data_IF_270189189969
#
_entry.id   IF_270189189969
#
_cell.length_a   1.000
_cell.length_b   1.000
_cell.length_c   1.000
_cell.angle_alpha   90.00
_cell.angle_beta   90.00
_cell.angle_gamma   90.00
#
_symmetry.space_group_name_H-M   'P 1'
#
loop_
_entity.id
_entity.type
_entity.pdbx_description
1 polymer ?
#
# COMPACT_ATOMS: atom_id res chain seq x y z
N UNK A 1 -23.10 -8.69 6.02
CA UNK A 1 -21.81 -8.65 4.95
C UNK A 1 -20.71 -8.11 5.84
N UNK A 2 -19.68 -8.90 5.32
CA UNK A 2 -17.69 -9.27 6.01
C UNK A 2 -16.99 -8.74 4.86
N UNK A 3 -16.32 -7.97 4.83
CA UNK A 3 -15.00 -7.84 4.43
C UNK A 3 -13.96 -7.66 5.24
N UNK A 4 -12.68 -8.71 4.68
CA UNK A 4 -11.36 -8.65 5.03
C UNK A 4 -10.70 -7.03 4.50
N UNK A 5 -10.13 -6.09 5.10
CA UNK A 5 -9.35 -5.24 4.59
C UNK A 5 -7.97 -4.97 4.99
N UNK A 6 -6.64 -5.11 4.28
CA UNK A 6 -5.67 -5.03 4.96
C UNK A 6 -5.18 -3.60 4.75
N UNK A 7 -3.81 -2.83 5.33
CA UNK A 7 -3.80 -1.96 5.85
C UNK A 7 -3.22 -1.07 4.48
N UNK A 8 -2.57 0.13 4.51
CA UNK A 8 -1.43 0.57 3.69
C UNK A 8 -0.09 0.85 4.63
N UNK A 9 0.37 2.05 4.15
CA UNK A 9 1.70 1.97 4.78
C UNK A 9 1.24 3.34 5.70
N UNK A 10 2.53 3.13 6.52
CA UNK A 10 1.70 3.92 7.99
C UNK A 10 1.37 3.64 9.07
N UNK A 11 1.37 2.36 9.24
CA UNK A 11 0.61 1.44 10.44
C UNK A 11 2.01 0.46 11.00
N UNK A 12 3.03 0.56 10.01
CA UNK A 12 4.70 0.28 11.02
C UNK A 12 4.97 0.96 12.28
N UNK A 13 5.01 -0.45 13.00
CA UNK A 13 5.70 -0.35 14.30
C UNK A 13 6.59 -1.44 14.97
N UNK A 14 7.44 -1.13 15.54
CA UNK A 14 8.43 -1.61 16.64
C UNK A 14 8.04 -3.04 17.35
N UNK A 15 8.08 -4.45 16.98
CA UNK A 15 7.56 -4.92 17.52
C UNK A 15 5.81 -5.78 17.11
N UNK A 16 5.34 -5.01 15.74
CA UNK A 16 3.96 -5.50 15.17
C UNK A 16 4.58 -6.83 14.95
N UNK A 17 3.18 -7.95 15.04
CA UNK A 17 3.55 -8.82 14.97
C UNK A 17 3.56 -10.52 16.10
N UNK A 18 4.95 -9.58 16.57
CA UNK A 18 5.55 -10.55 17.76
C UNK A 18 5.18 -11.46 18.48
N UNK A 19 4.10 -10.43 19.58
CA UNK A 19 3.53 -11.32 19.83
C UNK A 19 2.75 -12.79 19.21
N UNK A 20 2.06 -11.88 17.94
CA UNK A 20 0.81 -13.32 17.02
C UNK A 20 1.98 -14.27 17.00
N UNK A 21 3.67 -14.23 16.78
CA UNK A 21 4.40 -14.84 15.96
C UNK A 21 4.86 -16.06 17.08
N UNK A 22 4.75 -15.43 18.96
CA UNK A 22 5.22 -15.80 20.14
C UNK A 22 4.23 -17.16 20.06
N UNK A 23 3.16 -17.13 19.85
CA UNK A 23 1.50 -17.91 20.47
C UNK A 23 1.32 -18.67 19.65
N UNK A 24 1.56 -18.01 18.05
CA UNK A 24 0.97 -18.96 17.09
C UNK A 24 1.83 -19.53 16.53
N UNK A 25 2.31 -20.56 15.95
CA UNK A 25 3.12 -21.17 14.81
C UNK A 25 2.68 -20.92 14.13
N UNK A 26 1.75 -20.53 13.45
CA UNK A 26 1.18 -20.50 11.96
C UNK A 26 1.56 -19.10 11.55
N UNK A 27 1.57 -18.13 12.77
CA UNK A 27 1.74 -17.03 12.15
C UNK A 27 3.11 -16.69 11.68
N UNK A 28 4.07 -17.39 12.85
CA UNK A 28 5.24 -17.41 12.85
C UNK A 28 6.17 -18.05 11.30
N UNK A 29 5.27 -19.01 11.41
CA UNK A 29 5.64 -19.47 9.59
C UNK A 29 5.77 -18.05 8.51
N UNK A 30 4.71 -17.35 8.52
CA UNK A 30 4.55 -16.73 7.50
C UNK A 30 5.37 -15.69 7.73
N UNK A 31 6.07 -14.87 8.79
CA UNK A 31 7.72 -14.52 9.14
C UNK A 31 8.88 -15.14 8.69
N UNK A 32 8.81 -16.25 9.21
CA UNK A 32 9.94 -17.46 8.36
C UNK A 32 9.91 -17.37 6.95
N UNK A 33 8.34 -17.54 6.20
CA UNK A 33 8.68 -17.55 4.71
C UNK A 33 9.19 -16.31 4.68
N UNK A 34 8.63 -14.96 4.70
CA UNK A 34 8.88 -13.80 4.11
C UNK A 34 10.53 -13.68 3.91
N UNK A 35 11.10 -13.71 5.45
CA UNK A 35 12.41 -13.96 5.65
C UNK A 35 13.37 -14.84 4.50
N UNK A 36 12.58 -16.21 4.36
CA UNK A 36 13.51 -16.70 3.22
C UNK A 36 13.27 -16.08 2.11
N UNK A 37 12.02 -15.78 1.57
CA UNK A 37 11.93 -14.94 0.44
C UNK A 37 12.45 -14.51 -0.14
N UNK A 38 12.74 -13.45 0.73
CA UNK A 38 13.42 -12.61 0.79
C UNK A 38 14.84 -12.51 0.73
N UNK A 39 15.59 -13.26 1.77
CA UNK A 39 17.20 -13.83 2.03
C UNK A 39 17.69 -12.30 3.03
N UNK A 40 16.30 -12.09 4.10
CA UNK A 40 16.76 -11.13 4.55
C UNK A 40 15.99 -11.33 6.28
N UNK A 41 17.01 -11.29 7.30
CA UNK A 41 16.09 -11.18 8.51
C UNK A 41 14.75 -10.21 8.59
N UNK A 42 13.80 -10.07 7.70
CA UNK A 42 13.30 -8.64 8.09
C UNK A 42 12.38 -8.86 9.42
N UNK A 43 12.12 -10.14 10.05
CA UNK A 43 11.26 -10.29 10.77
C UNK A 43 12.03 -9.56 12.06
N UNK A 44 13.38 -9.91 12.29
CA UNK A 44 14.21 -9.11 13.16
C UNK A 44 14.27 -7.55 13.07
N UNK A 45 14.39 -6.97 11.67
CA UNK A 45 14.44 -5.59 11.81
C UNK A 45 12.67 -5.08 12.01
N UNK A 46 11.96 -5.86 11.86
CA UNK A 46 10.10 -5.48 12.32
C UNK A 46 9.99 -5.33 14.20
N UNK A 47 10.84 -6.70 14.74
CA UNK A 47 10.60 -6.82 16.38
C UNK A 47 11.79 -5.81 16.68
N UNK A 48 12.88 -5.32 16.40
CA UNK A 48 13.59 -5.26 17.66
C UNK A 48 14.66 -3.85 16.59
N UNK A 49 14.62 -3.76 15.47
CA UNK A 49 14.97 -3.05 14.43
C UNK A 49 14.67 -1.46 14.42
N UNK A 50 15.65 -0.74 14.02
CA UNK A 50 15.30 0.72 13.81
C UNK A 50 14.20 1.07 13.27
N UNK A 51 13.34 2.18 13.42
CA UNK A 51 12.06 2.58 12.77
C UNK A 51 12.23 3.29 11.80
N UNK A 52 13.12 3.98 11.53
CA UNK A 52 13.63 4.43 10.55
C UNK A 52 14.00 3.72 9.00
N UNK A 53 14.72 2.80 9.71
CA UNK A 53 15.19 1.73 8.49
C UNK A 53 13.42 0.88 7.90
N UNK A 54 12.64 0.61 9.51
CA UNK A 54 11.50 -0.08 9.32
C UNK A 54 10.68 0.67 8.21
N UNK A 55 10.81 2.00 8.12
CA UNK A 55 9.46 2.77 7.41
C UNK A 55 10.20 2.98 5.84
N UNK A 56 11.27 3.18 5.59
CA UNK A 56 12.11 2.88 4.32
C UNK A 56 10.58 1.70 3.56
N UNK A 57 10.38 2.65 2.30
CA UNK A 57 8.70 1.89 1.82
C UNK A 57 9.36 0.72 1.22
N UNK A 58 10.73 -0.25 1.35
CA UNK A 58 10.85 -0.82 0.86
C UNK A 58 11.24 -2.07 1.56
N UNK A 59 11.48 -1.56 2.52
CA UNK A 59 11.37 -2.44 4.15
C UNK A 59 9.66 -2.83 4.34
N UNK A 60 9.14 -1.50 4.86
CA UNK A 60 7.40 -1.24 5.31
C UNK A 60 6.32 -1.94 4.51
N UNK A 61 6.61 -1.99 3.26
CA UNK A 61 5.59 -2.58 2.57
C UNK A 61 5.58 -4.45 2.91
N UNK A 62 7.06 -4.85 2.79
CA UNK A 62 6.72 -6.28 2.72
C UNK A 62 6.27 -6.93 4.42
N UNK A 63 6.93 -6.22 5.42
CA UNK A 63 6.72 -6.07 6.67
C UNK A 63 5.35 -6.18 7.12
N UNK A 64 4.34 -4.87 6.56
CA UNK A 64 3.00 -4.92 6.65
C UNK A 64 2.35 -6.02 6.53
N UNK A 65 2.66 -6.39 4.96
CA UNK A 65 1.87 -7.56 4.18
C UNK A 65 2.08 -8.86 5.44
N UNK A 66 3.88 -9.22 5.68
CA UNK A 66 3.71 -10.23 6.53
C UNK A 66 2.91 -10.26 8.09
N UNK A 67 3.04 -9.49 8.36
CA UNK A 67 2.05 -8.81 9.88
C UNK A 67 0.97 -9.27 9.51
N UNK A 68 0.08 -8.83 8.65
CA UNK A 68 -1.53 -8.81 8.15
C UNK A 68 -1.43 -10.32 7.94
N UNK A 69 -0.68 -10.53 7.22
CA UNK A 69 -1.39 -12.21 7.04
C UNK A 69 -0.74 -13.37 8.53
N UNK A 70 0.05 -12.99 9.18
CA UNK A 70 0.64 -13.71 10.42
C UNK A 70 -0.39 -13.27 11.07
N UNK A 71 -1.68 -12.17 10.91
CA UNK A 71 -2.73 -12.15 11.93
C UNK A 71 -3.74 -12.60 11.50
N UNK A 72 -3.95 -12.67 10.34
CA UNK A 72 -5.10 -13.78 9.51
C UNK A 72 -4.78 -15.23 10.06
N UNK A 73 -3.58 -15.74 10.00
CA UNK A 73 -3.66 -17.02 9.71
C UNK A 73 -3.13 -17.44 11.60
N UNK A 74 -3.32 -16.42 12.82
CA UNK A 74 -3.64 -16.71 13.99
C UNK A 74 -5.27 -16.44 13.82
N UNK A 75 -6.03 -15.38 13.18
CA UNK A 75 -7.33 -15.68 13.04
C UNK A 75 -7.93 -16.66 12.47
N UNK A 76 -7.22 -17.44 11.27
CA UNK A 76 -8.02 -18.91 11.07
C UNK A 76 -7.63 -19.78 11.58
N UNK A 77 -6.57 -20.13 13.07
CA UNK A 77 -6.35 -20.68 13.90
C UNK A 77 -7.29 -20.69 15.16
N UNK A 78 -7.95 -20.08 15.25
CA UNK A 78 -9.12 -19.69 16.21
C UNK A 78 -10.34 -19.31 15.79
N UNK A 79 -10.39 -20.34 14.20
CA UNK A 79 -12.06 -20.81 13.92
C UNK A 79 -12.08 -19.88 12.87
N UNK A 80 -11.70 -18.61 12.28
CA UNK A 80 -12.22 -17.66 11.84
C UNK A 80 -11.72 -18.12 10.05
N UNK A 81 -12.66 -18.35 9.35
CA UNK A 81 -12.78 -18.75 8.62
C UNK A 81 -12.67 -17.18 7.33
N UNK A 82 -11.89 -17.59 5.87
CA UNK A 82 -11.78 -16.52 4.79
C UNK A 82 -13.54 -16.03 4.24
N UNK A 83 -13.78 -17.23 3.84
CA UNK A 83 -14.75 -17.57 3.38
C UNK A 83 -16.46 -17.07 3.94
N UNK A 84 -16.19 -16.51 5.55
CA UNK A 84 -17.21 -15.69 6.31
C UNK A 84 -17.53 -14.27 5.80
N UNK A 85 -16.70 -14.39 4.88
CA UNK A 85 -16.59 -12.08 3.83
C UNK A 85 -16.52 -12.40 2.94
N UNK A 86 -17.41 -11.52 2.37
CA UNK A 86 -18.12 -11.76 0.92
C UNK A 86 -16.94 -10.59 -0.19
N UNK A 87 -15.86 -9.99 0.56
CA UNK A 87 -15.08 -9.41 -0.29
C UNK A 87 -13.38 -9.35 0.26
N UNK A 88 -12.34 -8.96 0.09
CA UNK A 88 -11.03 -9.07 0.30
C UNK A 88 -10.64 -7.43 -0.37
N UNK A 89 -9.88 -6.91 0.46
CA UNK A 89 -9.75 -5.25 0.19
C UNK A 89 -8.72 -5.32 0.52
N UNK A 90 -7.84 -3.97 0.50
CA UNK A 90 -6.52 -3.87 0.93
C UNK A 90 -5.95 -2.22 0.25
N UNK A 91 -5.62 -1.42 1.10
CA UNK A 91 -4.83 0.46 0.86
C UNK A 91 -3.73 0.00 -0.12
N UNK A 92 -3.34 0.28 -1.35
CA UNK A 92 -1.71 0.52 -1.83
C UNK A 92 -1.35 -1.06 -1.78
N UNK A 93 -0.54 -1.27 -1.12
CA UNK A 93 0.36 -2.48 -0.78
C UNK A 93 -0.70 -3.38 -0.23
N UNK A 94 -1.54 -2.97 1.11
CA UNK A 94 -2.44 -3.65 1.15
C UNK A 94 -3.36 -4.59 0.21
N UNK A 95 -3.43 -4.22 -0.96
CA UNK A 95 -3.88 -4.68 -2.17
C UNK A 95 -3.12 -6.38 -2.47
N UNK A 96 -1.61 -6.54 -2.55
CA UNK A 96 -1.06 -7.27 -2.62
C UNK A 96 -1.17 -8.11 -1.57
N UNK A 97 -1.57 -7.57 -0.26
CA UNK A 97 -1.56 -8.57 0.99
C UNK A 97 -3.22 -9.33 1.06
N UNK A 98 -4.23 -8.75 0.34
CA UNK A 98 -5.22 -9.17 -0.20
C UNK A 98 -5.30 -10.35 -0.70
N UNK A 99 -4.39 -10.07 -2.08
CA UNK A 99 -4.24 -11.64 -2.88
C UNK A 99 -3.98 -12.47 -2.46
N UNK A 100 -2.81 -12.32 -1.55
CA UNK A 100 -1.91 -13.31 -0.94
C UNK A 100 -3.08 -14.24 0.51
N UNK A 101 -3.60 -13.65 0.70
CA UNK A 101 -4.60 -13.92 1.72
C UNK A 101 -5.92 -14.51 0.86
N UNK A 102 -6.65 -14.08 0.03
CA UNK A 102 -6.84 -14.60 -0.62
C UNK A 102 -6.54 -16.03 -1.61
N UNK A 103 -4.99 -16.51 -1.46
CA UNK A 103 -4.80 -17.72 -2.22
C UNK A 103 -4.17 -17.14 -4.02
N UNK A 104 -4.35 -16.04 -4.32
CA UNK A 104 -4.21 -15.61 -5.64
C UNK A 104 -2.77 -15.64 -6.29
N UNK A 105 -1.94 -15.00 -5.33
CA UNK A 105 -0.21 -15.29 -5.30
C UNK A 105 0.32 -15.74 -3.96
N UNK A 106 1.25 -16.49 -3.96
CA UNK A 106 1.65 -16.94 -3.21
C UNK A 106 2.48 -15.81 -2.08
N UNK A 107 2.65 -16.07 -0.47
CA UNK A 107 3.31 -15.50 0.34
C UNK A 107 4.90 -15.05 -0.06
N UNK A 108 6.06 -15.73 -0.46
CA UNK A 108 6.92 -15.49 -1.12
C UNK A 108 7.03 -14.75 -2.47
N UNK A 109 5.91 -14.93 -3.08
CA UNK A 109 6.27 -13.95 -4.36
C UNK A 109 5.38 -12.38 -4.18
N UNK A 110 4.42 -12.78 -3.08
CA UNK A 110 4.04 -11.23 -2.66
C UNK A 110 4.82 -10.43 -1.91
N UNK A 111 5.94 -11.40 -1.18
CA UNK A 111 7.28 -10.65 -0.51
C UNK A 111 8.10 -9.96 -1.15
N UNK A 112 8.26 -10.92 -2.53
CA UNK A 112 9.31 -10.35 -3.75
C UNK A 112 8.83 -9.01 -4.45
N UNK A 113 7.55 -9.32 -4.55
CA UNK A 113 7.00 -8.19 -5.50
C UNK A 113 7.17 -6.83 -4.65
N UNK A 114 6.33 -7.01 -3.60
CA UNK A 114 6.41 -6.22 -2.18
C UNK A 114 7.53 -5.44 -2.11
N UNK A 115 9.32 -6.01 -2.33
CA UNK A 115 10.25 -5.83 -2.05
C UNK A 115 10.87 -4.66 -3.11
N UNK A 116 10.42 -5.16 -4.19
CA UNK A 116 10.98 -4.47 -5.91
C UNK A 116 9.78 -3.64 -5.77
N UNK A 117 8.54 -3.55 -5.31
CA UNK A 117 7.81 -2.55 -5.48
C UNK A 117 8.01 -0.97 -4.93
N UNK A 118 8.72 -1.24 -3.35
CA UNK A 118 8.85 -0.13 -2.46
C UNK A 118 10.58 0.24 -2.85
N UNK A 119 11.06 -0.75 -3.24
CA UNK A 119 12.03 -0.03 -4.13
C UNK A 119 12.28 0.57 -5.06
N UNK A 120 11.71 0.31 -5.94
CA UNK A 120 11.30 0.96 -7.15
C UNK A 120 10.55 2.01 -7.27
N UNK A 121 9.59 2.13 -6.37
CA UNK A 121 9.16 3.64 -5.66
C UNK A 121 9.82 4.50 -5.55
N UNK A 122 10.97 4.26 -4.12
CA UNK A 122 11.83 4.97 -3.71
C UNK A 122 12.88 5.16 -4.80
N UNK A 123 13.16 4.70 -5.44
CA UNK A 123 14.19 5.07 -6.63
C UNK A 123 13.52 5.89 -7.47
N UNK A 124 12.18 5.91 -8.08
CA UNK A 124 11.74 6.25 -9.16
C UNK A 124 11.92 8.23 -8.90
N UNK A 125 11.63 8.84 -7.56
CA UNK A 125 12.19 10.34 -7.47
C UNK A 125 13.23 10.50 -6.27
N UNK A 126 14.42 11.54 -6.41
CA UNK A 126 15.27 11.57 -5.74
C UNK A 126 14.31 12.45 -4.42
N UNK A 127 15.34 12.02 -3.36
CA UNK A 127 13.98 12.54 -2.31
C UNK A 127 14.30 14.24 -1.75
N UNK A 128 13.26 14.26 -1.71
CA UNK A 128 13.22 15.73 -1.49
C UNK A 128 12.38 16.52 -2.73
N UNK A 129 12.59 15.92 -3.70
CA UNK A 129 11.41 16.66 -5.18
C UNK A 129 10.24 16.29 -5.20
N UNK A 130 9.94 15.37 -4.71
CA UNK A 130 8.28 14.88 -4.66
C UNK A 130 7.46 15.53 -3.10
N UNK A 131 6.52 15.37 -2.91
CA UNK A 131 5.69 15.69 -2.03
C UNK A 131 4.53 14.94 -1.95
N UNK A 132 3.61 14.92 -0.74
CA UNK A 132 2.20 13.96 -0.71
C UNK A 132 1.30 15.08 0.47
N UNK A 133 0.67 15.20 0.26
CA UNK A 133 -0.74 15.94 1.42
C UNK A 133 -1.98 15.64 1.41
N UNK A 134 -2.16 15.54 2.50
CA UNK A 134 -3.61 15.50 2.40
C UNK A 134 -4.79 16.63 2.71
N UNK A 135 -5.67 16.72 2.29
CA UNK A 135 -6.51 17.55 2.34
C UNK A 135 -8.22 17.00 2.73
N UNK A 136 -8.90 17.65 3.52
CA UNK A 136 -9.70 17.14 4.29
C UNK A 136 -10.70 18.04 4.33
N UNK A 137 -12.14 17.99 4.17
CA UNK A 137 -13.11 18.42 3.67
C UNK A 137 -13.42 19.26 2.33
N UNK A 138 -13.06 18.54 1.51
CA UNK A 138 -12.92 18.95 0.27
C UNK A 138 -13.25 17.60 -0.60
N UNK A 139 -14.29 17.46 -1.62
CA UNK A 139 -14.90 16.38 -2.14
C UNK A 139 -13.59 15.95 -3.12
N UNK A 140 -13.59 14.70 -4.18
CA UNK A 140 -12.63 14.54 -4.91
C UNK A 140 -12.38 14.94 -5.85
N UNK A 141 -13.33 16.02 -6.62
CA UNK A 141 -13.40 16.44 -8.09
C UNK A 141 -13.34 17.68 -7.61
N UNK A 142 -13.26 18.70 -6.64
CA UNK A 142 -12.99 19.63 -6.21
C UNK A 142 -11.45 20.28 -5.74
N UNK A 143 -10.69 18.75 -5.17
CA UNK A 143 -9.28 18.71 -5.06
C UNK A 143 -8.91 17.72 -6.36
N UNK A 144 -9.01 17.59 -7.39
CA UNK A 144 -8.66 17.12 -8.73
C UNK A 144 -8.26 18.57 -9.44
N UNK A 145 -9.19 19.45 -9.41
CA UNK A 145 -9.05 20.82 -10.05
C UNK A 145 -7.92 21.53 -9.33
N UNK A 146 -8.20 21.75 -8.26
CA UNK A 146 -7.12 22.40 -7.40
C UNK A 146 -5.43 21.83 -7.50
N UNK A 147 -5.52 20.34 -7.87
CA UNK A 147 -4.21 19.63 -8.31
C UNK A 147 -3.95 20.23 -9.40
N UNK A 148 -4.68 20.09 -10.44
CA UNK A 148 -4.55 20.67 -11.94
C UNK A 148 -4.68 22.09 -11.81
N UNK A 149 -4.99 23.30 -11.14
CA UNK A 149 -4.69 24.72 -10.98
C UNK A 149 -2.66 24.33 -10.57
N UNK A 150 -2.57 24.02 -9.12
CA UNK A 150 -1.31 24.00 -8.44
C UNK A 150 -0.45 23.43 -9.74
N UNK A 151 -0.70 22.51 -10.43
CA UNK A 151 0.22 21.75 -11.86
C UNK A 151 1.34 22.83 -12.07
N UNK A 152 1.09 23.92 -12.79
CA UNK A 152 2.08 25.09 -13.45
C UNK A 152 3.12 24.31 -14.06
N UNK A 153 2.99 23.29 -14.54
CA UNK A 153 3.85 22.42 -15.72
C UNK A 153 4.78 20.96 -14.68
N UNK A 154 4.21 21.34 -13.80
CA UNK A 154 4.91 19.89 -12.63
C UNK A 154 3.84 19.04 -12.78
N UNK A 155 4.21 18.34 -12.12
CA UNK A 155 3.14 17.24 -11.57
C UNK A 155 2.74 17.27 -10.57
N UNK A 156 1.32 17.40 -10.07
CA UNK A 156 0.38 17.39 -9.21
C UNK A 156 -0.72 16.88 -9.22
N UNK A 157 -1.13 15.88 -8.45
CA UNK A 157 -2.73 14.89 -9.20
C UNK A 157 -3.11 14.43 -7.98
N UNK A 158 -4.66 14.55 -7.58
CA UNK A 158 -5.49 13.58 -6.73
C UNK A 158 -4.94 11.73 -6.44
N UNK A 159 -4.47 11.67 -5.45
CA UNK A 159 -3.64 10.17 -5.61
C UNK A 159 -4.53 9.19 -4.91
N UNK A 160 -5.38 9.60 -3.54
CA UNK A 160 -6.48 8.76 -3.12
C UNK A 160 -6.97 9.48 -2.47
N UNK A 161 -8.47 8.86 -3.16
CA UNK A 161 -9.73 9.08 -2.40
C UNK A 161 -10.11 8.18 -1.99
N UNK A 162 -9.55 8.40 -0.18
CA UNK A 162 -9.38 7.30 1.30
C UNK A 162 -10.95 7.16 1.39
N UNK A 163 -11.69 8.81 1.85
CA UNK A 163 -13.20 8.84 2.59
C UNK A 163 -13.90 10.07 1.60
N UNK A 164 -14.94 9.61 2.01
CA UNK A 164 -15.39 11.60 1.29
C UNK A 164 -14.54 12.91 2.21
N UNK A 165 -14.53 13.46 1.41
CA UNK A 165 -14.02 14.72 1.93
C UNK A 165 -12.51 14.33 2.77
N UNK A 166 -11.41 13.07 2.51
CA UNK A 166 -10.33 13.63 3.00
C UNK A 166 -9.59 12.62 0.82
N UNK A 167 -9.12 13.43 1.11
CA UNK A 167 -8.15 13.23 -0.58
C UNK A 167 -6.64 13.41 -0.43
N UNK A 168 -5.87 12.47 -1.08
CA UNK A 168 -4.05 12.72 -0.62
C UNK A 168 -4.10 13.25 -2.01
N UNK A 169 -3.08 14.53 -2.27
CA UNK A 169 -2.20 14.83 -3.44
C UNK A 169 -0.96 14.53 -3.62
N UNK A 170 -0.47 14.04 -4.63
CA UNK A 170 0.97 13.71 -4.68
C UNK A 170 1.89 14.45 -6.07
N UNK A 171 2.80 14.98 -6.03
CA UNK A 171 3.65 15.58 -7.06
C UNK A 171 4.65 15.84 -6.41
N UNK A 172 5.54 16.80 -7.78
CA UNK A 172 6.48 18.02 -7.11
C UNK A 172 5.98 18.44 -6.03
N UNK A 173 7.47 18.91 -5.06
CA UNK A 173 6.88 19.36 -3.91
C UNK A 173 6.34 20.98 -4.14
N UNK A 174 7.04 21.46 -4.89
CA UNK A 174 6.73 23.00 -4.96
C UNK A 174 4.82 22.66 -5.45
N UNK A 175 4.55 21.76 -6.33
CA UNK A 175 3.21 21.91 -6.73
C UNK A 175 2.39 21.09 -5.66
N UNK A 176 2.83 20.39 -4.69
CA UNK A 176 1.67 20.02 -3.23
C UNK A 176 2.08 20.85 -2.52
N UNK A 177 2.81 22.02 -2.21
CA UNK A 177 2.37 22.99 -1.57
C UNK A 177 1.79 24.50 -2.04
N UNK A 178 1.52 24.60 -3.47
CA UNK A 178 0.83 25.60 -4.25
C UNK A 178 -0.66 25.01 -3.58
N UNK A 179 -0.19 23.61 -3.78
CA UNK A 179 -2.16 22.64 -3.81
C UNK A 179 -3.12 22.99 -2.28
N UNK A 180 -1.48 23.09 -0.97
CA UNK A 180 -1.50 23.21 0.00
C UNK A 180 -2.39 24.81 0.56
N UNK A 181 -1.48 25.36 -0.38
CA UNK A 181 -2.59 27.01 -0.25
C UNK A 181 -3.39 27.02 -1.07
N UNK A 182 -4.09 26.72 -1.92
CA UNK A 182 -5.03 26.72 -3.03
C UNK A 182 -6.06 25.40 -1.87
N UNK A 183 -5.90 25.00 -1.62
CA UNK A 183 -7.03 24.28 -0.86
C UNK A 183 -7.64 25.19 0.60
N UNK A 184 -6.39 25.96 1.16
CA UNK A 184 -6.56 27.17 2.63
C UNK A 184 -7.92 27.68 2.06
N UNK A 185 -7.09 28.25 0.96
CA UNK A 185 -8.18 29.17 0.03
C UNK A 185 -9.02 29.16 -0.23
N UNK A 186 -9.25 27.69 -1.05
CA UNK A 186 -10.88 27.25 -0.76
C UNK A 186 -11.62 26.49 0.14
N UNK A 187 -11.29 26.78 1.64
CA UNK A 187 -11.62 26.44 2.49
C UNK A 187 -12.06 25.15 3.31
N UNK A 188 -11.21 24.08 2.92
CA UNK A 188 -10.60 23.02 3.35
C UNK A 188 -10.44 23.20 4.85
N UNK A 189 -11.17 21.95 5.52
CA UNK A 189 -10.92 22.06 6.56
C UNK A 189 -9.41 21.99 7.48
N UNK A 190 -8.47 21.27 6.63
CA UNK A 190 -7.28 20.99 6.93
C UNK A 190 -6.50 20.39 5.54
N UNK A 191 -5.29 21.07 5.76
CA UNK A 191 -4.75 20.76 4.24
C UNK A 191 -2.92 20.49 5.23
N UNK A 192 -2.30 19.38 5.15
CA UNK A 192 -1.06 18.82 5.66
C UNK A 192 -0.20 18.36 5.11
N UNK A 193 0.76 18.41 4.82
CA UNK A 193 2.28 17.48 4.54
C UNK A 193 2.24 16.58 5.25
N UNK A 194 2.55 15.32 4.09
CA UNK A 194 2.31 13.78 4.52
C UNK A 194 3.99 13.79 4.89
N UNK A 195 4.49 12.85 6.38
CA UNK A 195 5.78 12.47 6.45
C UNK A 195 6.14 11.12 5.35
N UNK A 196 5.84 11.70 4.18
CA UNK A 196 6.51 10.39 3.25
C UNK A 196 7.88 10.75 2.66
N UNK A 197 8.13 9.28 2.13
CA UNK A 197 9.75 10.08 1.43
C UNK A 197 9.84 10.01 -0.16
N UNK A 198 8.53 9.84 -1.17
CA UNK A 198 8.24 9.75 -2.25
C UNK A 198 6.97 10.48 -2.61
N UNK A 199 6.72 10.90 -3.52
CA UNK A 199 5.60 11.06 -4.15
C UNK A 199 4.30 9.77 -5.23
N UNK A 200 4.01 9.31 -3.94
CA UNK A 200 3.22 7.85 -4.30
C UNK A 200 1.92 8.47 -5.00
N UNK A 201 1.31 7.50 -6.53
CA UNK A 201 0.39 7.51 -7.12
C UNK A 201 0.30 8.72 -7.48
N UNK A 202 1.33 9.38 -8.48
CA UNK A 202 0.79 9.97 -9.04
C UNK A 202 1.82 9.64 -10.48
N UNK A 203 1.82 10.79 -11.69
CA UNK A 203 2.64 10.15 -12.64
C UNK A 203 4.12 10.26 -12.41
N UNK A 204 4.90 10.71 -11.57
CA UNK A 204 6.10 10.30 -10.91
C UNK A 204 6.07 8.90 -11.03
N UNK A 205 5.46 8.15 -11.01
CA UNK A 205 6.14 6.79 -10.40
C UNK A 205 5.99 5.88 -11.87
N UNK A 206 5.57 6.57 -12.69
CA UNK A 206 5.49 5.99 -14.13
C UNK A 206 6.93 5.15 -14.27
N UNK A 207 8.40 5.33 -13.49
CA UNK A 207 9.15 3.86 -13.47
C UNK A 207 9.31 3.26 -12.93
N UNK A 208 8.26 3.09 -11.50
CA UNK A 208 7.86 2.19 -10.85
C UNK A 208 6.78 1.29 -11.28
N UNK A 209 5.94 1.51 -12.00
CA UNK A 209 5.12 1.29 -12.83
C UNK A 209 5.37 0.17 -13.51
N UNK A 210 6.67 0.54 -14.63
CA UNK A 210 6.78 -0.06 -15.49
C UNK A 210 8.21 -0.90 -15.07
N UNK A 211 8.67 -1.04 -14.04
CA UNK A 211 8.92 -2.01 -13.18
C UNK A 211 8.31 -3.28 -12.47
N UNK A 212 7.45 -2.61 -12.34
CA UNK A 212 6.40 -3.95 -11.92
C UNK A 212 6.03 -4.41 -12.70
N UNK A 213 5.43 -3.65 -13.67
CA UNK A 213 4.86 -4.86 -14.66
C UNK A 213 5.78 -5.52 -15.57
N UNK A 214 7.06 -5.76 -15.31
CA UNK A 214 7.71 -6.92 -15.88
C UNK A 214 7.66 -8.00 -14.47
N UNK A 215 7.95 -7.02 -13.00
CA UNK A 215 7.92 -8.75 -11.95
C UNK A 215 6.48 -8.90 -11.82
N UNK A 216 5.10 -8.37 -12.15
CA UNK A 216 3.94 -9.01 -12.37
C UNK A 216 4.31 -10.41 -13.17
N UNK A 217 4.95 -10.53 -14.23
CA UNK A 217 4.95 -10.77 -15.08
C UNK A 217 5.56 -12.02 -15.04
N UNK A 218 6.59 -12.33 -14.12
CA UNK A 218 7.20 -13.67 -14.08
C UNK A 218 6.36 -13.88 -12.94
N UNK A 219 5.27 -13.37 -12.15
CA UNK A 219 4.68 -14.11 -11.25
C UNK A 219 3.10 -15.06 -11.42
N UNK A 220 2.96 -16.15 -10.98
CA UNK A 220 1.56 -17.08 -11.21
C UNK A 220 0.58 -16.10 -10.74
N UNK A 221 -0.83 -15.49 -11.31
CA UNK A 221 -1.61 -14.97 -10.38
C UNK A 221 -2.69 -16.11 -10.69
N UNK A 222 -3.51 -16.70 -9.42
CA UNK A 222 -4.74 -17.15 -9.63
C UNK A 222 -6.15 -16.69 -9.46
N UNK A 223 -7.22 -16.78 -9.81
CA UNK A 223 -8.73 -16.33 -9.35
C UNK A 223 -8.68 -16.39 -7.68
N UNK A 224 -8.57 -15.53 -7.09
CA UNK A 224 -8.87 -15.14 -5.21
C UNK A 224 -10.01 -15.64 -5.27
N UNK A 225 -9.58 -16.08 -3.71
CA UNK A 225 -10.88 -17.35 -3.14
C UNK A 225 -12.31 -16.21 -3.01
N UNK A 226 -12.17 -14.87 -2.72
CA UNK A 226 -12.77 -13.97 -2.60
C UNK A 226 -12.80 -12.83 -3.63
N UNK A 227 -13.70 -12.54 -3.83
CA UNK A 227 -13.43 -10.99 -5.08
C UNK A 227 -12.76 -10.11 -4.38
N UNK A 228 -11.69 -9.56 -5.22
CA UNK A 228 -10.87 -8.52 -4.80
C UNK A 228 -11.72 -7.46 -4.91
N UNK A 229 -11.23 -6.30 -4.10
CA UNK A 229 -12.10 -5.02 -4.41
C UNK A 229 -10.77 -4.14 -5.13
N UNK A 230 -10.90 -3.92 -6.49
CA UNK A 230 -9.42 -2.92 -6.69
C UNK A 230 -9.25 -1.93 -6.33
N UNK A 231 -8.12 -1.26 -6.36
CA UNK A 231 -7.98 0.30 -5.63
C UNK A 231 -8.19 0.85 -7.18
N UNK A 232 -7.20 1.01 -7.93
CA UNK A 232 -7.88 1.23 -9.34
C UNK A 232 -9.48 1.80 -9.55
N UNK A 233 -10.23 0.35 -9.75
CA UNK A 233 -11.62 0.47 -9.75
C UNK A 233 -12.87 0.90 -8.72
N UNK A 234 -12.54 0.87 -7.67
CA UNK A 234 -13.14 1.02 -6.51
C UNK A 234 -14.34 -0.18 -6.62
N UNK A 235 -14.07 -1.35 -7.01
CA UNK A 235 -15.15 -2.23 -7.71
C UNK A 235 -14.33 -3.63 -7.58
N UNK A 236 -15.41 -4.77 -7.32
CA UNK A 236 -15.00 -6.31 -7.33
C UNK A 236 -14.52 -6.96 -8.59
N UNK A 237 -13.38 -7.62 -8.83
CA UNK A 237 -12.50 -7.95 -9.35
C UNK A 237 -12.13 -9.24 -8.87
N UNK A 238 -12.48 -10.15 -9.81
CA UNK A 238 -12.09 -11.64 -9.93
C UNK A 238 -11.04 -12.58 -10.92
N UNK A 239 -11.14 -11.88 -11.97
CA UNK A 239 -10.43 -12.59 -13.06
C UNK A 239 -9.15 -12.39 -12.98
N UNK A 240 -8.33 -13.12 -13.24
CA UNK A 240 -6.53 -12.84 -12.66
C UNK A 240 -5.93 -12.32 -13.70
N UNK A 241 -6.17 -12.12 -15.51
CA UNK A 241 -5.55 -11.30 -16.45
C UNK A 241 -5.60 -9.74 -15.98
N UNK A 242 -7.55 -9.05 -15.43
CA UNK A 242 -7.69 -8.34 -14.59
C UNK A 242 -6.84 -7.60 -14.06
N UNK A 243 -6.99 -8.46 -12.65
CA UNK A 243 -5.75 -8.50 -11.61
C UNK A 243 -4.66 -7.81 -12.05
N UNK A 244 -3.93 -8.79 -12.58
CA UNK A 244 -2.46 -8.33 -13.58
C UNK A 244 -2.36 -6.61 -13.91
N UNK A 245 -3.28 -6.25 -14.34
CA UNK A 245 -3.33 -5.18 -15.25
C UNK A 245 -3.51 -4.28 -14.29
N UNK A 246 -4.35 -4.38 -13.34
CA UNK A 246 -4.39 -3.19 -12.26
C UNK A 246 -4.09 -3.02 -11.31
N UNK A 247 -2.81 -3.81 -11.17
CA UNK A 247 -1.97 -3.83 -9.79
C UNK A 247 -0.08 -3.22 -10.61
#
# INVERSE_FOLDING_TARGET
MRAFVFPGQGAQTIGMGQALAANYPVAKAVFDEVDDALGQDLSGLIWEGDIGTLTLTANAQPALMATSLAALRALQAEGMALDTASFIAGHSLGEYSALAAAGAISIADTARLLRTRGTAMQEAVPVGVGAMAAILGMDFAAVTALAEAASQGDVCQAANDNDPGQVVVSGHRAAVERALDLAKEAGAKRAVLLPVSAPFHCALMQPAAERMALALAEVDIAAPALPLVSNVLASAVSDPAMIRSLL
#
